data_IF_474595243705
#
_entry.id   IF_474595243705
#
_cell.length_a   1.000
_cell.length_b   1.000
_cell.length_c   1.000
_cell.angle_alpha   90.00
_cell.angle_beta   90.00
_cell.angle_gamma   90.00
#
_symmetry.space_group_name_H-M   'P 1'
#
loop_
_entity.id
_entity.type
_entity.pdbx_description
1 polymer ?
#
# COMPACT_ATOMS: atom_id res chain seq x y z
N UNK A 1 -10.36 -5.35 14.09
CA UNK A 1 -8.79 -5.49 13.13
C UNK A 1 -9.03 -6.14 12.27
N UNK A 2 -8.35 -5.44 10.80
CA UNK A 2 -8.57 -5.37 9.47
C UNK A 2 -7.33 -6.13 9.61
N UNK A 3 -7.73 -7.66 8.94
CA UNK A 3 -6.66 -8.70 8.47
C UNK A 3 -6.18 -8.34 7.05
N UNK A 4 -5.20 -8.70 6.95
CA UNK A 4 -4.32 -8.58 6.04
C UNK A 4 -4.37 -10.26 5.18
N UNK A 5 -4.67 -10.05 3.53
CA UNK A 5 -4.35 -11.26 3.09
C UNK A 5 -3.55 -10.97 2.02
N UNK A 6 -2.97 -12.43 1.71
CA UNK A 6 -1.64 -12.96 1.16
C UNK A 6 -2.28 -13.64 0.01
N UNK A 7 -2.34 -13.11 -1.27
CA UNK A 7 -2.89 -13.65 -2.51
C UNK A 7 -1.35 -13.73 -3.26
N UNK A 8 -1.73 -15.13 -4.00
CA UNK A 8 -0.74 -15.13 -5.47
C UNK A 8 -1.05 -14.04 -6.43
N UNK A 9 -0.10 -14.19 -7.42
CA UNK A 9 -0.31 -13.36 -8.18
C UNK A 9 -1.19 -13.71 -9.21
N UNK A 10 -2.39 -13.08 -9.64
CA UNK A 10 -3.21 -12.90 -10.76
C UNK A 10 -3.71 -11.80 -11.33
N UNK A 11 -4.39 -11.79 -12.32
CA UNK A 11 -4.99 -11.02 -13.18
C UNK A 11 -5.92 -10.25 -11.95
N UNK A 12 -6.84 -11.11 -11.71
CA UNK A 12 -7.96 -10.88 -10.35
C UNK A 12 -7.25 -10.32 -8.93
N UNK A 13 -6.28 -10.58 -8.88
CA UNK A 13 -5.72 -10.11 -7.39
C UNK A 13 -4.98 -8.61 -7.71
N UNK A 14 -4.53 -8.47 -9.10
CA UNK A 14 -4.20 -7.15 -9.57
C UNK A 14 -5.57 -6.06 -9.27
N UNK A 15 -6.56 -6.38 -10.17
CA UNK A 15 -7.88 -5.91 -10.21
C UNK A 15 -8.43 -5.22 -8.53
N UNK A 16 -7.55 -6.53 -7.62
CA UNK A 16 -8.40 -6.22 -6.88
C UNK A 16 -7.40 -5.55 -5.86
N UNK A 17 -6.01 -5.33 -5.88
CA UNK A 17 -5.35 -4.64 -5.21
C UNK A 17 -5.27 -3.20 -5.63
N UNK A 18 -5.73 -3.02 -7.32
CA UNK A 18 -6.11 -1.69 -7.23
C UNK A 18 -7.69 -0.96 -7.04
N UNK A 19 -8.42 -2.18 -6.60
CA UNK A 19 -9.47 -1.72 -5.87
C UNK A 19 -9.53 -0.97 -4.35
N UNK A 20 -8.94 -1.78 -3.84
CA UNK A 20 -8.11 -1.47 -2.37
C UNK A 20 -7.53 0.39 -2.31
N UNK A 21 -6.59 0.16 -3.54
CA UNK A 21 -5.88 1.32 -3.24
C UNK A 21 -6.67 2.71 -3.57
N UNK A 22 -7.90 2.56 -4.71
CA UNK A 22 -8.64 3.57 -4.88
C UNK A 22 -9.49 3.42 -3.83
N UNK A 23 -9.95 2.89 -3.01
CA UNK A 23 -10.62 3.07 -1.51
C UNK A 23 -10.25 3.69 -0.38
N UNK A 24 -8.47 4.07 -0.65
CA UNK A 24 -7.90 4.63 0.62
C UNK A 24 -7.22 3.37 1.39
N UNK A 25 -7.28 2.14 0.95
CA UNK A 25 -6.64 0.82 1.46
C UNK A 25 -5.10 0.89 0.99
N UNK A 26 -4.42 -0.22 1.79
CA UNK A 26 -2.99 -0.21 1.81
C UNK A 26 -2.85 -1.65 1.14
N UNK A 27 -1.87 -1.61 0.36
CA UNK A 27 -1.71 -2.67 -0.56
C UNK A 27 0.38 -3.33 -0.36
N UNK A 28 0.36 -4.61 0.26
CA UNK A 28 1.88 -4.51 0.02
C UNK A 28 2.41 -5.59 -1.00
N UNK A 29 3.31 -5.11 -2.00
CA UNK A 29 3.48 -5.95 -3.32
C UNK A 29 5.20 -6.02 -3.34
N UNK A 30 5.68 -7.20 -4.43
CA UNK A 30 6.96 -7.55 -4.68
C UNK A 30 7.70 -6.45 -5.64
N UNK A 31 8.65 -6.08 -5.72
CA UNK A 31 9.31 -5.49 -6.22
C UNK A 31 10.61 -6.11 -6.68
N UNK A 32 11.66 -5.69 -8.12
CA UNK A 32 13.18 -6.28 -8.05
C UNK A 32 14.00 -6.35 -7.23
N UNK A 33 13.86 -5.16 -6.21
CA UNK A 33 14.58 -5.42 -4.72
C UNK A 33 14.28 -5.36 -3.55
N UNK A 34 12.60 -5.16 -3.19
CA UNK A 34 11.93 -5.22 -2.02
C UNK A 34 10.73 -5.05 -1.89
N UNK A 35 9.96 -5.85 -0.77
CA UNK A 35 8.64 -5.20 -0.93
C UNK A 35 8.06 -4.15 -0.67
N UNK A 36 7.26 -3.20 -1.49
CA UNK A 36 6.40 -2.19 -1.25
C UNK A 36 5.44 -2.14 -0.35
N UNK A 37 5.37 -1.42 0.34
CA UNK A 37 3.54 -0.61 1.00
C UNK A 37 3.27 0.73 0.40
N UNK A 38 2.49 0.52 -0.39
CA UNK A 38 1.73 1.66 -1.10
C UNK A 38 0.13 1.59 -0.72
N UNK A 39 0.04 3.20 -1.08
CA UNK A 39 -1.18 3.42 -1.13
C UNK A 39 -1.18 4.84 -1.83
N UNK A 40 -3.16 5.33 -2.32
CA UNK A 40 -2.92 6.32 -3.39
C UNK A 40 -2.52 7.36 -2.73
N UNK A 41 -1.32 7.66 -3.44
CA UNK A 41 -0.49 8.69 -3.49
C UNK A 41 -1.32 10.23 -3.36
N UNK A 42 -2.15 10.67 -3.89
CA UNK A 42 -3.25 11.46 -4.24
C UNK A 42 -4.14 11.57 -2.82
N UNK A 43 -4.07 10.64 -1.87
CA UNK A 43 -4.69 10.26 -0.32
C UNK A 43 -4.26 10.86 0.50
N UNK A 44 -4.43 11.71 1.20
CA UNK A 44 -3.54 12.21 2.16
C UNK A 44 -3.92 11.26 3.47
N UNK A 45 -4.82 10.49 3.73
CA UNK A 45 -5.47 9.37 4.51
C UNK A 45 -4.47 8.27 4.32
N UNK A 46 -4.45 7.99 3.45
CA UNK A 46 -4.15 6.83 2.83
C UNK A 46 -2.41 6.69 2.90
N UNK A 47 -1.74 7.76 2.85
CA UNK A 47 -0.57 8.46 2.93
C UNK A 47 -0.29 8.20 4.33
N UNK A 48 -0.99 9.19 5.20
CA UNK A 48 -0.85 8.78 6.92
C UNK A 48 -0.96 7.55 7.55
N UNK A 49 -1.92 6.71 6.76
CA UNK A 49 -1.72 5.29 7.36
C UNK A 49 -0.61 4.40 7.06
N UNK A 50 0.67 4.45 5.77
CA UNK A 50 1.45 3.83 5.75
C UNK A 50 2.18 4.41 6.38
N UNK A 51 2.37 5.92 7.02
CA UNK A 51 3.72 5.99 8.10
C UNK A 51 3.25 5.39 9.51
N UNK A 52 1.83 5.29 9.79
CA UNK A 52 1.34 4.79 10.81
C UNK A 52 1.75 3.09 10.96
N UNK A 53 1.60 2.52 9.66
CA UNK A 53 1.52 1.10 9.45
C UNK A 53 2.96 0.51 9.28
N UNK A 54 3.95 1.19 9.34
CA UNK A 54 5.47 1.53 9.24
C UNK A 54 5.94 1.77 10.22
N UNK A 55 5.47 2.59 11.28
CA UNK A 55 6.17 3.09 12.65
C UNK A 55 7.20 4.64 12.43
N UNK A 56 6.91 4.70 11.10
CA UNK A 56 7.67 5.58 10.04
C UNK A 56 7.82 7.18 10.39
N UNK A 57 9.10 7.96 10.87
CA UNK A 57 8.63 9.21 11.54
C UNK A 57 7.70 9.98 9.77
N UNK A 58 7.06 11.22 10.19
CA UNK A 58 6.50 11.79 9.21
C UNK A 58 7.32 12.65 8.19
N UNK A 59 8.57 13.09 8.98
CA UNK A 59 9.88 14.05 8.22
C UNK A 59 10.39 13.08 7.24
N UNK A 60 10.17 11.66 7.17
CA UNK A 60 11.16 10.90 6.32
C UNK A 60 10.29 10.53 4.88
N UNK A 61 10.40 11.23 3.70
CA UNK A 61 9.53 11.28 2.78
C UNK A 61 9.10 10.09 2.09
N UNK A 62 7.96 9.44 1.13
CA UNK A 62 8.23 8.66 0.71
C UNK A 62 8.15 8.46 -0.70
N UNK A 63 8.42 7.53 -1.48
CA UNK A 63 8.41 7.51 -2.94
C UNK A 63 6.86 7.35 -3.60
N UNK A 64 6.67 8.54 -4.54
CA UNK A 64 5.99 7.97 -5.40
C UNK A 64 5.78 7.17 -6.70
N UNK A 65 5.48 6.24 -6.98
CA UNK A 65 5.68 5.29 -8.07
C UNK A 65 4.61 5.38 -9.06
#
# INVERSE_FOLDING_TARGET
MKHAECLALSDYTIDRAADILRGGGLVAFPTETVYGLGGDACNGDAVAAIFAAKGRPAFNPLISH
#
